data_IF_533236447428
#
_entry.id   IF_533236447428
#
_cell.length_a   1.000
_cell.length_b   1.000
_cell.length_c   1.000
_cell.angle_alpha   90.00
_cell.angle_beta   90.00
_cell.angle_gamma   90.00
#
_symmetry.space_group_name_H-M   'P 1'
#
loop_
_entity.id
_entity.type
_entity.pdbx_description
1 polymer ?
#
# COMPACT_ATOMS: atom_id res chain seq x y z
N UNK A 1 9.87 0.90 -5.98
CA UNK A 1 9.80 1.20 -4.39
C UNK A 1 9.45 2.32 -4.69
N UNK A 2 8.90 2.64 -2.89
CA UNK A 2 8.41 4.01 -2.83
C UNK A 2 8.32 4.24 -0.90
N UNK A 3 7.86 5.56 -0.54
CA UNK A 3 7.60 5.69 0.34
C UNK A 3 6.35 5.84 0.91
N UNK A 4 5.55 5.14 2.03
CA UNK A 4 4.29 5.96 2.58
C UNK A 4 4.31 6.31 3.71
N UNK A 5 4.16 7.51 3.75
CA UNK A 5 4.09 8.47 5.33
C UNK A 5 3.07 8.26 5.84
N UNK A 6 3.06 7.73 7.30
CA UNK A 6 2.11 7.59 8.25
C UNK A 6 2.92 7.65 9.33
N UNK A 7 2.36 8.47 10.47
CA UNK A 7 3.33 8.17 11.61
C UNK A 7 2.56 7.13 12.68
N UNK A 8 1.48 6.04 12.25
CA UNK A 8 1.40 4.78 12.73
C UNK A 8 0.62 5.30 14.74
N UNK A 9 -0.07 6.64 14.49
CA UNK A 9 -0.63 6.98 15.82
C UNK A 9 -1.83 6.06 16.25
N UNK A 10 -2.59 5.24 15.02
CA UNK A 10 -3.01 4.60 15.46
C UNK A 10 -3.10 3.52 16.69
N UNK A 11 -1.74 3.17 15.83
CA UNK A 11 -1.33 1.82 16.78
C UNK A 11 -0.57 2.10 17.89
N UNK A 12 -0.04 3.40 18.20
CA UNK A 12 0.63 4.08 19.39
C UNK A 12 -0.34 3.84 20.32
N UNK A 13 -1.64 4.64 20.35
CA UNK A 13 -3.28 4.82 20.64
C UNK A 13 -3.68 3.86 21.76
N UNK A 14 -3.38 2.97 20.50
CA UNK A 14 -4.86 1.82 20.82
C UNK A 14 -4.23 0.35 21.24
N UNK A 15 -3.11 0.11 20.48
CA UNK A 15 -1.99 -1.20 20.89
C UNK A 15 -0.77 -1.08 21.81
N UNK A 16 -0.01 -0.15 21.18
CA UNK A 16 0.71 -0.12 22.18
C UNK A 16 1.08 0.92 23.79
N UNK A 17 0.45 1.87 23.47
CA UNK A 17 0.14 2.24 24.91
C UNK A 17 -0.70 1.80 25.38
N UNK A 18 -1.79 1.38 26.09
CA UNK A 18 -2.60 0.56 26.78
C UNK A 18 -1.49 -0.96 26.97
N UNK A 19 -0.43 -1.49 26.25
CA UNK A 19 0.35 -2.42 26.52
C UNK A 19 1.31 -2.28 27.47
N UNK A 20 1.76 -0.17 27.82
CA UNK A 20 2.68 -0.15 28.17
C UNK A 20 4.28 -0.39 27.42
N UNK A 21 4.13 -0.64 25.95
CA UNK A 21 4.94 -1.06 25.14
C UNK A 21 5.79 0.32 24.30
N UNK A 22 6.93 0.35 23.89
CA UNK A 22 7.53 1.38 23.13
C UNK A 22 6.71 1.59 21.58
N UNK A 23 6.64 3.12 21.54
CA UNK A 23 5.29 3.35 20.47
C UNK A 23 6.23 4.04 19.31
N UNK A 24 5.84 4.28 18.20
CA UNK A 24 6.40 4.15 16.69
C UNK A 24 6.98 5.81 17.55
N UNK A 25 7.87 6.26 16.62
CA UNK A 25 8.51 7.33 16.01
C UNK A 25 9.46 8.02 15.08
N UNK A 26 8.86 7.29 13.91
CA UNK A 26 9.05 7.42 12.73
C UNK A 26 7.63 7.82 11.97
N UNK A 27 8.32 8.51 10.82
CA UNK A 27 7.31 9.01 9.81
C UNK A 27 6.94 8.25 8.85
N UNK A 28 7.07 7.05 8.90
CA UNK A 28 6.26 5.52 7.51
C UNK A 28 7.06 5.18 7.63
N UNK A 29 6.85 4.29 6.20
CA UNK A 29 7.43 2.79 5.50
C UNK A 29 7.74 3.03 4.15
N UNK A 30 8.22 2.16 4.17
CA UNK A 30 8.63 1.49 2.67
C UNK A 30 8.03 0.62 2.21
N UNK A 31 7.73 1.11 1.33
CA UNK A 31 7.00 -0.14 0.15
C UNK A 31 7.57 -0.59 -1.62
N UNK A 32 7.46 -1.56 -1.40
CA UNK A 32 7.67 -2.54 -2.78
C UNK A 32 6.44 -3.41 -3.54
N UNK A 33 5.85 -2.64 -4.30
CA UNK A 33 4.96 -3.32 -5.33
C UNK A 33 5.66 -4.01 -6.80
N UNK A 34 5.00 -4.81 -6.97
CA UNK A 34 5.11 -5.46 -8.35
C UNK A 34 3.49 -5.51 -8.83
N UNK A 35 3.60 -5.30 -10.34
CA UNK A 35 2.22 -5.25 -11.47
C UNK A 35 2.96 -6.09 -12.16
N UNK A 36 1.61 -6.59 -12.96
CA UNK A 36 1.51 -7.44 -14.47
C UNK A 36 0.23 -6.70 -14.71
N UNK A 37 0.29 -6.02 -16.16
CA UNK A 37 -0.52 -4.98 -16.47
C UNK A 37 -0.88 -5.10 -17.97
N UNK A 38 -2.27 -5.16 -18.07
CA UNK A 38 -2.80 -5.74 -19.68
C UNK A 38 -3.64 -4.12 -19.98
N UNK A 39 -3.92 -4.01 -21.42
CA UNK A 39 -4.89 -2.80 -21.72
C UNK A 39 -5.56 -3.38 -22.74
N UNK A 40 -7.23 -3.31 -22.54
CA UNK A 40 -8.32 -4.08 -22.93
C UNK A 40 -8.95 -3.14 -23.84
N UNK A 41 -8.64 -1.88 -23.42
CA UNK A 41 -9.25 -0.59 -24.06
C UNK A 41 -8.47 0.41 -24.21
N UNK A 42 -8.57 1.15 -25.35
CA UNK A 42 -7.30 2.24 -25.52
C UNK A 42 -7.59 3.01 -24.01
N UNK A 43 -6.42 3.66 -23.21
CA UNK A 43 -6.32 4.24 -22.50
C UNK A 43 -6.94 3.43 -21.06
N UNK A 44 -7.70 2.43 -21.22
CA UNK A 44 -8.04 1.88 -19.50
C UNK A 44 -7.28 0.32 -19.39
N UNK A 45 -6.08 0.88 -18.52
CA UNK A 45 -5.63 -0.35 -18.25
C UNK A 45 -5.99 -0.95 -16.80
N UNK A 46 -5.92 -2.19 -16.72
CA UNK A 46 -6.03 -3.20 -15.77
C UNK A 46 -4.87 -4.24 -15.23
N UNK A 47 -4.45 -4.33 -14.24
CA UNK A 47 -3.38 -4.56 -13.19
C UNK A 47 -3.80 -5.66 -12.60
N UNK A 48 -3.28 -6.58 -12.64
CA UNK A 48 -2.72 -7.81 -11.05
C UNK A 48 -1.70 -6.72 -10.33
N UNK A 49 -1.72 -6.63 -9.22
CA UNK A 49 -0.44 -6.09 -8.38
C UNK A 49 -0.61 -6.69 -6.94
N UNK A 50 1.08 -6.88 -6.39
CA UNK A 50 1.05 -7.48 -5.11
C UNK A 50 2.29 -6.77 -4.83
N UNK A 51 2.54 -6.43 -3.33
CA UNK A 51 3.65 -5.62 -2.93
C UNK A 51 3.85 -5.90 -1.39
N UNK A 52 4.32 -5.40 -0.52
CA UNK A 52 4.76 -5.01 0.60
C UNK A 52 5.31 -3.71 1.04
N UNK A 53 5.11 -3.58 2.32
CA UNK A 53 5.44 -2.34 3.19
C UNK A 53 5.70 -2.49 4.57
N UNK A 54 6.79 -2.50 4.94
CA UNK A 54 7.66 -2.44 5.98
C UNK A 54 8.26 -1.05 7.22
N UNK A 55 9.03 -1.37 7.58
CA UNK A 55 10.01 -0.32 8.66
C UNK A 55 11.07 -1.33 9.38
N UNK A 56 11.91 -1.19 8.53
CA UNK A 56 13.08 -2.58 8.20
C UNK A 56 14.30 -2.08 10.01
N UNK A 57 13.65 -1.35 10.42
CA UNK A 57 14.34 -0.52 11.60
C UNK A 57 14.05 -0.07 12.64
N UNK A 58 12.39 -0.40 13.23
CA UNK A 58 12.33 -0.29 14.04
C UNK A 58 11.72 -1.01 15.12
N UNK A 59 11.66 -0.59 16.69
CA UNK A 59 11.42 -1.34 17.95
C UNK A 59 10.20 -0.65 18.31
N UNK A 60 8.75 -0.41 17.82
CA UNK A 60 7.88 -1.21 17.20
C UNK A 60 8.26 -1.69 16.10
N UNK A 61 7.68 -2.71 15.25
CA UNK A 61 8.03 -3.01 13.71
C UNK A 61 6.76 -3.24 12.99
N UNK A 62 6.49 -2.53 12.05
CA UNK A 62 5.36 -3.05 11.13
C UNK A 62 5.46 -3.41 9.73
N UNK A 63 4.53 -4.97 9.32
CA UNK A 63 5.46 -5.55 7.89
C UNK A 63 3.98 -6.06 7.61
N UNK A 64 3.74 -5.73 6.05
CA UNK A 64 2.45 -5.88 5.53
C UNK A 64 2.56 -6.53 3.71
N UNK A 65 1.76 -7.39 3.64
CA UNK A 65 2.22 -7.90 2.16
C UNK A 65 0.56 -7.80 2.00
N UNK A 66 0.23 -7.91 0.27
CA UNK A 66 -1.12 -7.49 0.15
C UNK A 66 -0.95 -7.89 -1.44
N UNK A 67 -2.05 -8.42 -1.74
CA UNK A 67 -2.27 -8.29 -3.71
C UNK A 67 -3.79 -7.97 -4.16
N UNK A 68 -4.00 -7.44 -5.21
CA UNK A 68 -5.01 -7.51 -5.60
C UNK A 68 -5.16 -6.64 -7.19
N UNK A 69 -6.16 -5.96 -7.97
CA UNK A 69 -6.52 -5.33 -8.84
C UNK A 69 -6.14 -3.92 -9.07
N UNK A 70 -5.41 -3.34 -10.01
CA UNK A 70 -5.51 -1.71 -9.96
C UNK A 70 -6.04 -1.91 -11.40
N UNK A 71 -7.19 -1.03 -11.55
CA UNK A 71 -7.96 -0.26 -12.97
C UNK A 71 -7.38 1.53 -12.80
N UNK A 72 -6.99 1.20 -13.99
CA UNK A 72 -5.98 3.11 -14.35
C UNK A 72 -6.38 3.46 -15.62
N UNK A 73 -6.39 4.91 -15.08
CA UNK A 73 -6.89 5.50 -17.31
C UNK A 73 -5.67 5.62 -17.31
N UNK A 74 -5.24 5.92 -18.28
CA UNK A 74 -3.78 6.88 -19.44
C UNK A 74 -4.36 7.56 -20.50
N UNK A 75 -3.73 8.25 -20.52
CA UNK A 75 -3.51 9.32 -21.56
C UNK A 75 -1.97 10.00 -21.85
N UNK A 76 -1.83 10.27 -23.17
CA UNK A 76 -0.57 10.49 -23.28
C UNK A 76 -0.50 9.47 -25.08
N UNK A 77 0.69 10.01 -24.94
CA UNK A 77 1.51 9.47 -26.35
C UNK A 77 2.55 8.31 -26.22
N UNK A 78 3.06 8.45 -27.09
CA UNK A 78 4.22 7.00 -27.05
C UNK A 78 5.41 7.44 -26.04
N UNK A 79 5.56 8.56 -25.87
CA UNK A 79 6.65 9.34 -25.27
C UNK A 79 6.83 9.46 -23.68
N UNK A 80 5.32 10.31 -23.55
CA UNK A 80 5.00 10.76 -21.86
C UNK A 80 3.65 10.47 -21.79
N UNK A 81 2.92 9.73 -20.72
CA UNK A 81 1.94 9.33 -20.14
C UNK A 81 1.41 9.46 -18.78
N UNK A 82 0.20 10.47 -18.36
CA UNK A 82 -0.24 10.24 -17.07
C UNK A 82 -1.53 9.27 -16.73
N UNK A 83 -1.46 8.66 -15.80
CA UNK A 83 -2.68 7.77 -15.81
C UNK A 83 -3.33 8.05 -14.15
N UNK A 84 -4.42 7.99 -14.05
CA UNK A 84 -5.21 8.24 -12.75
C UNK A 84 -5.71 7.02 -12.76
N UNK A 85 -5.55 5.73 -11.54
CA UNK A 85 -6.39 4.69 -10.81
C UNK A 85 -6.51 4.65 -9.36
N UNK A 86 -7.06 3.73 -8.98
CA UNK A 86 -7.46 3.19 -7.91
C UNK A 86 -7.02 1.56 -7.81
N UNK A 87 -6.03 1.31 -6.93
CA UNK A 87 -6.10 -0.12 -6.40
C UNK A 87 -7.01 -0.48 -5.27
N UNK A 88 -7.75 -1.78 -5.00
CA UNK A 88 -7.86 -2.56 -4.18
C UNK A 88 -7.35 -3.71 -4.15
N UNK A 89 -6.64 -3.86 -2.94
CA UNK A 89 -6.08 -5.17 -2.48
C UNK A 89 -6.25 -5.48 -1.43
N UNK A 90 -6.16 -6.96 -0.96
CA UNK A 90 -6.28 -7.66 0.56
C UNK A 90 -4.97 -8.56 0.63
N UNK A 91 -4.90 -7.99 1.78
CA UNK A 91 -3.49 -9.52 2.64
C UNK A 91 -3.78 -9.46 4.06
N UNK A 92 -2.86 -9.36 4.68
CA UNK A 92 -2.52 -9.49 6.09
C UNK A 92 -1.04 -8.14 6.88
N UNK A 93 -1.64 -7.66 8.05
CA UNK A 93 -0.45 -6.70 8.40
C UNK A 93 -0.18 -7.66 9.53
N UNK A 94 1.43 -7.36 9.90
CA UNK A 94 1.96 -8.07 11.27
C UNK A 94 2.46 -6.53 12.28
N UNK A 95 2.13 -6.67 13.37
CA UNK A 95 2.63 -5.82 14.40
C UNK A 95 4.05 -6.44 15.05
N UNK A 96 4.74 -5.90 15.40
CA UNK A 96 5.78 -6.48 16.55
C UNK A 96 6.72 -5.78 17.23
N UNK A 97 6.81 -6.00 18.24
CA UNK A 97 7.48 -5.56 19.64
C UNK A 97 8.13 -5.86 20.31
N UNK A 98 9.52 -6.20 20.33
CA UNK A 98 10.18 -7.22 21.44
C UNK A 98 9.79 -8.80 21.36
N UNK A 99 8.98 -9.05 21.93
CA UNK A 99 8.39 -10.87 21.63
C UNK A 99 7.37 -10.81 22.01
N UNK A 100 6.37 -9.48 21.61
CA UNK A 100 4.78 -9.42 21.35
C UNK A 100 4.45 -8.92 19.50
N UNK A 101 3.56 -9.62 19.56
CA UNK A 101 3.07 -9.83 17.72
C UNK A 101 1.49 -9.30 17.80
N UNK A 102 0.84 -8.86 16.88
CA UNK A 102 -0.42 -8.90 16.49
C UNK A 102 -0.77 -9.16 15.26
N UNK A 103 -1.29 -9.81 14.97
CA UNK A 103 -1.46 -10.14 13.22
C UNK A 103 -3.33 -9.60 13.08
N UNK A 104 -2.93 -9.17 11.94
CA UNK A 104 -4.51 -9.08 11.30
C UNK A 104 -4.78 -9.32 9.54
N UNK A 105 -6.22 -9.03 9.31
CA UNK A 105 -6.30 -8.86 7.88
C UNK A 105 -5.94 -7.83 7.54
N UNK A 106 -5.57 -7.42 6.54
CA UNK A 106 -5.62 -6.11 5.66
C UNK A 106 -6.16 -5.75 4.32
N UNK A 107 -7.48 -4.70 4.42
CA UNK A 107 -7.42 -4.39 2.73
C UNK A 107 -6.95 -2.62 2.79
N UNK A 108 -6.03 -2.90 1.45
CA UNK A 108 -5.68 -1.34 1.33
C UNK A 108 -6.61 -0.96 -0.04
N UNK A 109 -6.71 0.31 0.13
CA UNK A 109 -7.15 1.28 -1.03
C UNK A 109 -6.43 2.09 -1.46
N UNK A 110 -6.23 2.44 -2.67
CA UNK A 110 -5.20 3.21 -3.46
C UNK A 110 -5.23 3.74 -4.37
N UNK A 111 -6.03 4.80 -4.18
CA UNK A 111 -6.02 6.01 -5.46
C UNK A 111 -4.62 6.42 -5.65
N UNK A 112 -4.48 7.05 -7.08
CA UNK A 112 -3.04 7.19 -7.49
C UNK A 112 -2.70 7.80 -8.97
N UNK A 113 -1.79 9.13 -8.89
CA UNK A 113 -1.60 9.61 -9.96
C UNK A 113 -0.15 9.07 -10.60
N UNK A 114 -0.14 8.88 -11.42
CA UNK A 114 1.16 8.49 -12.33
C UNK A 114 1.28 9.31 -13.55
N UNK A 115 2.96 9.29 -13.37
CA UNK A 115 3.21 9.95 -14.72
C UNK A 115 4.74 9.32 -15.01
N UNK A 116 4.14 8.65 -16.55
CA UNK A 116 5.38 8.16 -17.03
C UNK A 116 5.63 8.78 -18.65
N UNK A 117 7.56 8.49 -18.24
CA UNK A 117 8.48 8.53 -19.35
C UNK A 117 8.74 7.05 -20.52
N UNK A 118 8.25 6.55 -21.11
CA UNK A 118 8.09 5.52 -22.08
C UNK A 118 9.35 5.81 -23.11
N UNK A 119 10.17 5.03 -23.30
CA UNK A 119 11.32 4.57 -23.74
C UNK A 119 11.17 3.36 -25.28
N UNK A 120 10.48 3.77 -26.18
CA UNK A 120 9.74 3.01 -27.11
C UNK A 120 10.78 1.69 -27.77
N UNK A 121 12.47 2.18 -27.95
CA UNK A 121 13.29 1.73 -28.16
C UNK A 121 13.72 0.29 -27.52
N UNK A 122 13.39 0.52 -26.14
CA UNK A 122 14.07 -0.22 -25.14
C UNK A 122 13.06 -0.92 -24.25
N UNK A 123 11.58 -1.04 -25.04
CA UNK A 123 10.45 -1.72 -24.38
C UNK A 123 10.14 -1.05 -22.96
N UNK A 124 10.57 -0.29 -22.34
CA UNK A 124 10.71 0.01 -21.30
C UNK A 124 10.03 1.25 -20.90
N UNK A 125 9.67 1.90 -19.52
CA UNK A 125 9.54 3.06 -18.69
C UNK A 125 9.89 2.72 -17.89
N UNK A 126 10.35 4.90 -16.87
CA UNK A 126 10.52 4.51 -15.81
C UNK A 126 8.98 5.81 -15.00
N UNK A 127 8.80 5.46 -14.36
CA UNK A 127 7.49 6.16 -13.39
C UNK A 127 7.27 6.69 -12.41
N UNK A 128 6.89 8.08 -12.27
CA UNK A 128 6.64 8.59 -10.91
C UNK A 128 5.13 8.34 -10.34
N UNK A 129 5.16 7.94 -9.05
CA UNK A 129 3.43 7.53 -8.78
C UNK A 129 3.31 8.43 -7.48
N UNK A 130 2.20 9.16 -7.17
CA UNK A 130 1.90 9.48 -6.10
C UNK A 130 0.77 9.24 -5.45
N UNK A 131 0.10 8.96 -4.49
CA UNK A 131 -1.57 8.86 -4.14
C UNK A 131 -1.50 8.53 -2.91
N UNK A 132 -2.54 8.07 -1.59
CA UNK A 132 -2.59 8.03 -1.01
C UNK A 132 -3.44 6.64 -0.47
N UNK A 133 -2.68 5.79 0.63
CA UNK A 133 -2.71 4.25 1.32
C UNK A 133 -4.24 4.65 2.30
N UNK A 134 -4.95 3.88 1.29
CA UNK A 134 -5.85 3.94 2.91
C UNK A 134 -5.74 2.31 3.28
N UNK A 135 -5.13 2.03 4.33
CA UNK A 135 -5.38 0.62 5.51
C UNK A 135 -6.54 0.34 6.22
N UNK A 136 -7.56 -0.38 5.88
CA UNK A 136 -8.53 -1.17 6.62
C UNK A 136 -8.16 -2.30 7.30
N UNK A 137 -8.26 -2.36 8.49
CA UNK A 137 -7.24 -3.46 9.42
C UNK A 137 -8.70 -4.52 9.87
N UNK A 138 -8.86 -5.43 9.89
CA UNK A 138 -9.26 -6.55 10.12
C UNK A 138 -9.38 -7.88 11.00
N UNK A 139 -9.92 -7.44 12.04
CA UNK A 139 -9.96 -9.09 12.95
C UNK A 139 -8.72 -8.98 13.14
N UNK A 140 -8.26 -8.31 14.21
CA UNK A 140 -6.86 -7.60 15.00
C UNK A 140 -6.62 -9.32 16.35
N UNK A 141 -5.75 -9.81 16.04
CA UNK A 141 -5.52 -11.08 17.20
C UNK A 141 -4.26 -11.46 17.69
N UNK A 142 -3.98 -11.52 19.22
CA UNK A 142 -2.88 -11.50 19.52
C UNK A 142 -2.69 -12.57 20.58
N UNK A 143 -1.78 -13.12 20.71
CA UNK A 143 -1.67 -14.12 22.22
C UNK A 143 -0.87 -13.20 23.37
N UNK A 144 -0.37 -12.29 22.96
CA UNK A 144 0.59 -11.69 23.42
C UNK A 144 0.44 -9.96 23.94
N UNK A 145 -0.21 -9.48 23.31
CA UNK A 145 -0.99 -8.48 23.79
C UNK A 145 -2.29 -8.17 23.90
N UNK A 146 -2.75 -7.19 24.85
CA UNK A 146 -4.08 -7.14 25.29
C UNK A 146 -4.75 -6.19 24.22
N UNK A 147 -5.53 -6.25 23.64
CA UNK A 147 -6.63 -5.72 22.13
C UNK A 147 -7.98 -5.36 22.68
N UNK A 148 -7.91 -5.09 24.21
CA UNK A 148 -9.35 -4.31 24.23
C UNK A 148 -9.23 -3.13 24.69
N UNK A 149 -10.53 -2.59 23.92
CA UNK A 149 -10.96 -1.15 24.00
C UNK A 149 -10.62 -0.77 25.78
N UNK A 150 -10.59 0.60 25.52
CA UNK A 150 -10.77 2.01 27.08
C UNK A 150 -12.09 1.18 28.34
N UNK A 151 -13.14 0.57 27.09
CA UNK A 151 -14.68 0.58 27.52
C UNK A 151 -14.83 -1.00 27.66
N UNK A 152 -13.50 -1.71 27.79
CA UNK A 152 -13.97 -3.17 27.84
C UNK A 152 -14.32 -3.98 26.61
N UNK A 153 -14.87 -3.39 25.11
CA UNK A 153 -15.04 -3.69 23.86
C UNK A 153 -13.86 -4.38 23.35
N UNK A 154 -14.05 -4.99 22.56
CA UNK A 154 -12.97 -5.97 21.40
C UNK A 154 -12.61 -4.60 20.52
N UNK A 155 -11.05 -4.38 20.79
CA UNK A 155 -10.82 -3.29 19.68
C UNK A 155 -11.30 -3.52 18.05
N UNK A 156 -12.12 -2.32 17.88
CA UNK A 156 -12.75 -2.40 16.15
C UNK A 156 -11.99 -2.42 15.31
N UNK A 157 -12.11 -3.09 13.93
CA UNK A 157 -11.66 -2.43 12.66
C UNK A 157 -11.34 -0.89 12.37
N UNK A 158 -12.22 -0.33 12.73
CA UNK A 158 -12.43 1.19 12.35
C UNK A 158 -11.59 1.76 13.19
N UNK A 159 -10.60 1.50 14.89
CA UNK A 159 -9.72 2.47 15.12
C UNK A 159 -8.30 1.79 14.74
N UNK A 160 -8.12 0.72 14.15
CA UNK A 160 -6.58 0.80 13.81
C UNK A 160 -6.57 1.04 12.41
N UNK A 161 -7.76 1.19 11.50
CA UNK A 161 -7.43 1.87 10.39
C UNK A 161 -6.69 3.15 9.94
N UNK A 162 -5.75 3.18 9.43
CA UNK A 162 -4.99 4.08 8.92
C UNK A 162 -4.48 4.71 7.33
N UNK A 163 -4.29 5.65 7.47
CA UNK A 163 -3.58 6.14 5.83
C UNK A 163 -2.87 7.24 5.70
N UNK A 164 -2.46 7.62 4.93
CA UNK A 164 -1.75 8.43 4.37
C UNK A 164 -1.08 8.88 2.91
N UNK A 165 0.03 9.75 2.44
CA UNK A 165 0.18 10.32 1.17
C UNK A 165 1.59 8.97 1.06
N UNK A 166 1.55 8.54 0.00
CA UNK A 166 2.79 7.99 -0.73
C UNK A 166 3.32 8.49 -2.01
N UNK A 167 4.54 8.54 -2.10
CA UNK A 167 5.29 8.44 -3.36
C UNK A 167 6.35 7.31 -3.67
N UNK A 168 6.39 6.79 -4.57
CA UNK A 168 6.56 5.90 -5.38
C UNK A 168 7.55 6.09 -6.73
N UNK A 169 8.60 5.45 -6.88
CA UNK A 169 9.62 5.30 -8.61
C UNK A 169 9.62 4.09 -8.77
N UNK A 170 9.34 3.45 -9.83
CA UNK A 170 9.65 2.88 -10.56
C UNK A 170 9.44 2.34 -12.12
N UNK A 171 10.06 0.96 -12.37
CA UNK A 171 10.03 0.77 -13.46
C UNK A 171 9.17 -0.33 -14.54
N UNK A 172 9.11 0.00 -15.97
CA UNK A 172 7.48 -0.97 -16.43
C UNK A 172 8.60 -1.65 -17.62
N UNK A 173 8.71 -2.17 -17.73
CA UNK A 173 8.97 -3.69 -19.05
C UNK A 173 8.05 -3.98 -19.85
N UNK A 174 7.89 -3.96 -21.06
CA UNK A 174 7.27 -4.90 -22.21
C UNK A 174 6.62 -3.75 -22.99
N UNK A 175 5.71 -4.93 -23.57
CA UNK A 175 5.09 -3.70 -24.66
C UNK A 175 3.69 -3.66 -24.43
N UNK A 176 2.93 -2.33 -24.40
CA UNK A 176 1.57 -2.11 -23.51
C UNK A 176 0.92 -2.04 -25.35
N UNK A 177 0.54 -2.89 -25.64
CA UNK A 177 -0.14 -2.47 -27.33
C UNK A 177 -1.24 -1.88 -26.80
N UNK A 178 -1.63 -1.24 -27.42
CA UNK A 178 -2.98 -0.03 -27.45
C UNK A 178 -3.62 -0.64 -28.33
N UNK A 179 -4.82 -1.18 -28.09
CA UNK A 179 -5.80 -1.57 -28.99
C UNK A 179 -6.40 -0.80 -29.94
N UNK A 180 -6.25 -0.93 -31.33
CA UNK A 180 -6.84 -0.07 -32.15
C UNK A 180 -8.02 -0.19 -32.43
N UNK A 181 -9.05 1.21 -32.49
CA UNK A 181 -9.94 1.06 -32.47
C UNK A 181 -10.45 1.13 -33.86
N UNK A 182 -11.51 -0.13 -34.23
CA UNK A 182 -12.01 -0.29 -35.80
C UNK A 182 -13.49 0.32 -35.63
#
# INVERSE_FOLDING_TARGET
MGWFFTDFGRFNEYVLEPNDRAVFDDEGATHIDLAVEVMFIRGLRLSVTGGATFNWASDPSVGAWYIGLEPAYAVGDNTWEMAVGLSAMVGSMQLAVGDDEMNTSLTVLRPFFEVSRHFPDAYSAVYLRAGFNQWHIHNPTSDTLNLEAADGEELDSFWLSDGGFYLAIGGRFGKLTQPEIE
#
